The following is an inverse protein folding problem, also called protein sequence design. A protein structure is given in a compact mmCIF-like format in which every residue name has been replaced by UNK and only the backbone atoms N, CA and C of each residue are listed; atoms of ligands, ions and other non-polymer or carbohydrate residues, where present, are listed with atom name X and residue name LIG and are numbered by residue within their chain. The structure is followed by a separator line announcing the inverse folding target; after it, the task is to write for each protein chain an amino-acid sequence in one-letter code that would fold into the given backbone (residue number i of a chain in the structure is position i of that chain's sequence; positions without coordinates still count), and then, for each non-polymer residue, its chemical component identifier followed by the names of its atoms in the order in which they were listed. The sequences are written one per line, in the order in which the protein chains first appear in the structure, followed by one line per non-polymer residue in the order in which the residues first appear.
data_IF_708588087383
#
_entry.id   IF_708588087383
#
_cell.length_a   1.000
_cell.length_b   1.000
_cell.length_c   1.000
_cell.angle_alpha   90.00
_cell.angle_beta   90.00
_cell.angle_gamma   90.00
#
_symmetry.space_group_name_H-M   'P 1'
#
loop_
_entity.id
_entity.type
_entity.pdbx_description
1 polymer ?
#
# COMPACT_ATOMS: atom_id res chain seq x y z
N UNK A 1 -38.09 8.76 -13.52
CA UNK A 1 -36.80 9.56 -14.02
C UNK A 1 -35.66 9.60 -12.22
N UNK A 2 -35.24 8.89 -12.19
CA UNK A 2 -33.81 8.71 -10.78
C UNK A 2 -32.88 10.00 -11.41
N UNK A 3 -33.59 10.84 -10.20
CA UNK A 3 -32.20 11.96 -9.78
C UNK A 3 -30.83 11.43 -9.77
N UNK A 4 -29.99 10.83 -10.59
CA UNK A 4 -28.82 10.43 -10.31
C UNK A 4 -28.38 11.51 -8.90
N UNK A 5 -27.85 11.21 -7.84
CA UNK A 5 -27.20 12.03 -6.60
C UNK A 5 -26.02 13.12 -7.49
N UNK A 6 -25.71 14.14 -7.38
CA UNK A 6 -24.73 14.87 -8.37
C UNK A 6 -23.08 14.21 -7.64
N UNK A 7 -23.09 13.61 -6.44
CA UNK A 7 -22.07 12.55 -6.06
C UNK A 7 -21.68 11.67 -6.60
N UNK A 8 -22.87 10.67 -7.47
CA UNK A 8 -22.56 9.06 -8.26
C UNK A 8 -22.02 10.11 -9.96
N UNK A 9 -22.24 11.02 -10.23
CA UNK A 9 -22.09 11.37 -11.51
C UNK A 9 -20.51 11.66 -11.28
N UNK A 10 -19.84 12.68 -10.05
CA UNK A 10 -18.47 13.16 -10.09
C UNK A 10 -18.07 11.76 -10.11
N UNK A 11 -18.36 11.03 -9.01
CA UNK A 11 -17.52 9.84 -8.89
C UNK A 11 -16.89 8.47 -10.12
N UNK A 12 -18.33 8.51 -10.95
CA UNK A 12 -18.10 8.35 -12.74
C UNK A 12 -17.14 8.89 -13.50
N UNK A 13 -17.19 10.51 -13.28
CA UNK A 13 -16.20 10.85 -13.89
C UNK A 13 -14.86 10.82 -13.68
N UNK A 14 -14.48 10.97 -12.15
CA UNK A 14 -13.19 10.64 -11.56
C UNK A 14 -12.58 9.31 -12.61
N UNK A 15 -13.34 8.01 -12.35
CA UNK A 15 -13.07 6.87 -12.87
C UNK A 15 -12.69 6.77 -14.38
N UNK A 16 -13.52 7.27 -15.19
CA UNK A 16 -13.29 8.03 -16.32
C UNK A 16 -12.16 8.44 -16.99
N UNK A 17 -11.57 9.62 -16.03
CA UNK A 17 -10.48 10.54 -15.75
C UNK A 17 -9.32 9.66 -15.76
N UNK A 18 -9.13 9.35 -14.50
CA UNK A 18 -8.69 7.74 -14.40
C UNK A 18 -8.15 6.58 -15.70
N UNK A 19 -8.98 6.01 -16.32
CA UNK A 19 -9.12 5.52 -17.69
C UNK A 19 -8.49 6.09 -18.63
N UNK A 20 -8.79 7.27 -18.46
CA UNK A 20 -8.44 7.92 -19.98
C UNK A 20 -6.88 8.54 -19.91
N UNK A 21 -6.58 8.90 -18.43
CA UNK A 21 -5.19 9.46 -18.57
C UNK A 21 -4.27 7.75 -18.02
N UNK A 22 -4.64 6.70 -17.68
CA UNK A 22 -3.90 5.32 -17.34
C UNK A 22 -3.87 5.34 -19.18
N UNK A 23 -4.91 5.16 -19.70
CA UNK A 23 -4.52 4.64 -21.26
C UNK A 23 -3.30 5.09 -22.26
N UNK A 24 -3.32 6.71 -21.80
CA UNK A 24 -2.86 7.89 -22.46
C UNK A 24 -1.35 7.85 -21.91
N UNK A 25 -1.34 7.20 -20.99
CA UNK A 25 0.57 7.42 -20.52
C UNK A 25 1.30 6.00 -20.88
N UNK A 26 0.16 4.98 -20.76
CA UNK A 26 0.66 3.50 -21.00
C UNK A 26 0.56 3.36 -22.69
N UNK A 27 0.14 4.10 -23.70
CA UNK A 27 0.14 3.95 -24.77
C UNK A 27 1.32 5.07 -25.46
N UNK A 28 1.62 6.33 -24.47
CA UNK A 28 2.83 6.71 -24.67
C UNK A 28 4.40 6.08 -24.56
N UNK A 29 4.31 5.23 -23.07
CA UNK A 29 5.07 4.56 -22.96
C UNK A 29 5.61 3.49 -24.01
N UNK A 30 4.40 2.57 -24.46
CA UNK A 30 4.53 1.83 -25.74
C UNK A 30 4.91 2.90 -27.24
N UNK A 31 4.81 3.53 -27.29
CA UNK A 31 5.20 4.64 -28.49
C UNK A 31 6.53 5.38 -28.42
N UNK A 32 6.91 4.86 -27.08
CA UNK A 32 8.34 4.96 -26.61
C UNK A 32 9.66 3.63 -27.30
N UNK A 33 8.82 2.50 -27.26
CA UNK A 33 9.33 1.40 -27.69
C UNK A 33 9.34 0.67 -26.20
N UNK A 34 8.92 0.74 -24.82
CA UNK A 34 8.55 -0.05 -24.00
C UNK A 34 7.26 -0.81 -24.10
N UNK A 35 7.49 -2.02 -24.24
CA UNK A 35 6.34 -2.61 -24.20
C UNK A 35 5.71 -3.26 -22.53
N UNK A 36 4.92 -2.73 -21.80
CA UNK A 36 4.14 -2.45 -21.17
C UNK A 36 2.53 -2.69 -21.18
N UNK A 37 2.25 -3.03 -21.93
CA UNK A 37 0.60 -2.95 -22.40
C UNK A 37 0.03 -4.49 -21.41
N UNK A 38 1.06 -5.54 -21.46
CA UNK A 38 0.20 -6.59 -20.40
C UNK A 38 -0.09 -6.01 -19.48
N UNK A 39 0.80 -5.48 -18.33
CA UNK A 39 0.67 -4.92 -16.90
C UNK A 39 -0.51 -3.94 -17.10
N UNK A 40 -0.93 -3.01 -17.85
CA UNK A 40 -1.37 -1.97 -18.20
C UNK A 40 -3.50 -3.34 -18.26
N UNK A 41 -3.32 -4.27 -19.19
CA UNK A 41 -4.17 -5.10 -18.97
C UNK A 41 -4.60 -6.11 -17.61
N UNK A 42 -3.41 -6.24 -16.79
CA UNK A 42 -3.29 -6.89 -15.99
C UNK A 42 -4.22 -5.95 -14.79
N UNK A 43 -3.81 -4.44 -14.39
CA UNK A 43 -3.97 -4.09 -13.65
C UNK A 43 -5.76 -3.54 -13.85
N UNK A 44 -6.12 -3.09 -15.13
CA UNK A 44 -7.35 -2.91 -15.88
C UNK A 44 -8.52 -4.32 -15.57
N UNK A 45 -8.37 -5.40 -15.67
CA UNK A 45 -9.08 -6.71 -15.56
C UNK A 45 -9.10 -6.90 -14.38
N UNK A 46 -8.11 -6.80 -13.40
CA UNK A 46 -8.35 -7.10 -11.91
C UNK A 46 -9.07 -5.54 -10.74
N UNK A 47 -9.15 -4.58 -11.62
CA UNK A 47 -10.07 -2.97 -11.06
C UNK A 47 -11.69 -3.68 -11.64
N UNK A 48 -12.00 -3.97 -13.10
CA UNK A 48 -12.68 -4.68 -13.84
C UNK A 48 -13.59 -5.90 -12.32
N UNK A 49 -12.61 -6.67 -12.59
CA UNK A 49 -12.73 -8.17 -11.80
C UNK A 49 -13.74 -7.81 -10.25
N UNK A 50 -12.42 -6.91 -9.71
CA UNK A 50 -13.09 -6.48 -8.02
C UNK A 50 -14.41 -5.72 -7.70
N UNK A 51 -14.55 -4.94 -8.91
CA UNK A 51 -16.05 -3.92 -9.17
C UNK A 51 -17.14 -4.90 -9.60
N UNK A 52 -17.18 -6.18 -10.18
CA UNK A 52 -18.41 -6.88 -10.57
C UNK A 52 -18.56 -7.41 -9.90
N UNK A 53 -17.60 -7.67 -9.05
CA UNK A 53 -17.90 -9.08 -8.03
C UNK A 53 -18.78 -8.11 -6.56
N UNK A 54 -17.86 -6.91 -6.63
CA UNK A 54 -18.72 -6.11 -5.54
C UNK A 54 -20.48 -6.14 -5.64
N UNK A 55 -20.70 -5.58 -7.43
CA UNK A 55 -21.86 -5.72 -7.45
C UNK A 55 -22.77 -6.66 -7.65
N UNK A 56 -22.60 -7.87 -7.73
CA UNK A 56 -22.86 -9.36 -7.66
C UNK A 56 -22.95 -9.34 -6.12
N UNK A 57 -22.45 -9.17 -4.79
CA UNK A 57 -22.58 -9.26 -3.56
C UNK A 57 -23.92 -8.61 -2.72
N UNK A 58 -23.98 -6.98 -3.39
CA UNK A 58 -24.62 -6.17 -3.52
C UNK A 58 -26.19 -6.75 -3.33
N UNK A 59 -26.24 -7.01 -4.61
CA UNK A 59 -27.58 -7.89 -4.98
C UNK A 59 -28.14 -8.78 -4.71
N UNK A 60 -27.31 -9.66 -3.57
CA UNK A 60 -27.41 -10.88 -3.22
C UNK A 60 -27.90 -10.69 -1.55
N UNK A 61 -27.21 -9.42 -0.93
CA UNK A 61 -27.39 -9.25 0.30
C UNK A 61 -28.68 -8.19 0.43
N UNK A 62 -29.10 -7.46 -1.04
CA UNK A 62 -30.56 -6.59 -0.71
C UNK A 62 -31.39 -7.67 -0.43
N UNK A 63 -31.26 -8.75 -0.85
CA UNK A 63 -32.68 -9.95 -1.04
C UNK A 63 -32.35 -10.73 0.39
N UNK A 64 -31.03 -10.44 1.24
CA UNK A 64 -31.47 -11.14 2.39
C UNK A 64 -30.68 -10.15 3.77
N UNK A 65 -31.32 -9.36 3.98
CA UNK A 65 -31.37 -8.38 5.24
C UNK A 65 -32.54 -8.74 6.47
N UNK A 66 -32.03 -9.80 6.90
CA UNK A 66 -31.95 -10.26 8.38
C UNK A 66 -31.20 -10.00 9.50
N UNK A 67 -29.53 -10.65 9.28
CA UNK A 67 -29.07 -11.20 10.18
C UNK A 67 -27.63 -10.42 10.45
N UNK A 68 -27.68 -8.71 10.39
CA UNK A 68 -26.39 -7.91 11.12
C UNK A 68 -27.07 -6.59 11.63
N UNK A 69 -28.26 -7.13 12.59
CA UNK A 69 -28.34 -5.98 13.69
C UNK A 69 -28.86 -6.28 15.11
N UNK A 70 -27.84 -6.99 15.45
CA UNK A 70 -27.18 -6.99 17.17
C UNK A 70 -26.11 -6.20 17.19
N UNK A 71 -25.78 -5.08 18.29
CA UNK A 71 -25.50 -4.42 18.79
C UNK A 71 -25.75 -2.42 18.85
N UNK A 72 -26.14 -1.96 19.99
CA UNK A 72 -26.24 -0.62 20.82
C UNK A 72 -27.77 -0.09 19.99
N UNK A 73 -28.77 -0.27 21.56
CA UNK A 73 -29.23 0.76 21.94
C UNK A 73 -28.30 1.51 22.82
N UNK A 74 -28.77 2.78 21.93
CA UNK A 74 -28.63 4.50 22.26
C UNK A 74 -29.09 5.28 21.64
N UNK A 75 -29.98 6.11 22.25
CA UNK A 75 -31.07 7.21 21.65
C UNK A 75 -30.22 8.50 21.05
N UNK A 76 -30.28 9.25 20.26
CA UNK A 76 -31.14 10.46 19.50
C UNK A 76 -29.25 11.07 19.55
N UNK A 77 -29.06 10.32 17.94
CA UNK A 77 -28.14 11.32 17.33
C UNK A 77 -28.71 10.46 15.84
N UNK A 78 -28.92 11.76 14.71
CA UNK A 78 -29.47 11.15 13.54
C UNK A 78 -28.55 10.13 12.80
N UNK A 79 -29.05 9.42 12.24
CA UNK A 79 -28.65 8.43 11.43
C UNK A 79 -27.32 9.47 10.44
N UNK A 80 -26.24 8.94 10.38
CA UNK A 80 -25.03 9.45 9.45
C UNK A 80 -24.93 8.35 8.86
N UNK A 81 -25.35 7.57 7.88
CA UNK A 81 -25.14 6.28 7.56
C UNK A 81 -23.85 6.42 7.37
N UNK A 82 -23.17 5.63 8.19
CA UNK A 82 -21.38 6.02 7.73
C UNK A 82 -21.14 4.65 6.03
N UNK A 83 -20.86 5.72 5.25
CA UNK A 83 -20.44 5.44 4.12
C UNK A 83 -19.12 4.47 4.16
N UNK A 84 -19.87 2.85 4.44
CA UNK A 84 -18.63 1.71 5.04
C UNK A 84 -18.13 1.57 3.72
N UNK A 85 -16.41 1.57 3.92
CA UNK A 85 -15.80 1.59 3.15
C UNK A 85 -16.08 0.34 2.09
N UNK A 86 -16.21 0.82 0.39
CA UNK A 86 -16.59 -0.22 -0.64
C UNK A 86 -15.46 -1.15 -0.78
N UNK A 87 -14.04 -1.12 -0.59
CA UNK A 87 -13.33 -2.16 -0.80
C UNK A 87 -12.39 -2.20 0.44
N UNK A 88 -11.61 -3.65 0.66
CA UNK A 88 -11.43 -4.25 1.73
C UNK A 88 -9.85 -4.84 1.58
N UNK A 89 -9.14 -4.55 2.11
CA UNK A 89 -7.75 -5.94 2.34
C UNK A 89 -7.63 -7.07 3.07
N UNK A 90 -7.25 -7.82 2.49
CA UNK A 90 -7.28 -9.45 3.13
C UNK A 90 -6.95 -8.92 4.91
N UNK A 91 -7.87 -9.29 5.55
CA UNK A 91 -7.72 -8.98 7.33
C UNK A 91 -7.96 -7.63 7.54
N UNK A 92 -8.34 -6.75 7.04
CA UNK A 92 -8.80 -5.25 7.32
C UNK A 92 -10.53 -5.44 8.08
N UNK A 93 -10.35 -4.95 9.26
CA UNK A 93 -11.97 -4.21 9.59
C UNK A 93 -12.20 -3.15 8.77
N UNK A 94 -13.67 -2.72 8.62
CA UNK A 94 -13.89 -1.50 8.62
C UNK A 94 -13.47 -0.37 9.45
N UNK A 95 -13.12 -0.70 10.64
CA UNK A 95 -12.69 -0.07 11.40
C UNK A 95 -11.69 1.40 11.00
N UNK A 96 -11.04 0.05 10.43
CA UNK A 96 -9.36 0.17 10.07
C UNK A 96 -9.31 1.72 9.05
N UNK A 97 -10.37 1.74 8.24
CA UNK A 97 -10.42 3.09 7.09
C UNK A 97 -10.66 4.40 7.94
N UNK A 98 -10.25 5.14 7.18
CA UNK A 98 -11.44 6.50 7.76
C UNK A 98 -12.57 6.46 6.63
N UNK A 99 -13.53 6.28 7.62
CA UNK A 99 -15.00 6.95 7.12
C UNK A 99 -15.67 7.72 6.33
N UNK A 100 -15.31 8.44 6.21
CA UNK A 100 -15.28 9.85 5.29
C UNK A 100 -14.70 10.09 3.75
N UNK A 101 -14.30 9.07 2.69
CA UNK A 101 -13.51 9.62 1.56
C UNK A 101 -13.83 7.94 0.64
N UNK A 102 -14.07 8.16 -0.26
CA UNK A 102 -13.91 7.39 -1.40
C UNK A 102 -12.35 6.67 -0.75
N UNK A 103 -12.67 5.54 -1.33
CA UNK A 103 -11.64 4.13 -0.42
C UNK A 103 -10.67 4.74 -1.71
N UNK A 104 -10.71 5.54 -2.79
CA UNK A 104 -9.36 5.79 -3.16
C UNK A 104 -8.56 4.34 -3.98
N UNK A 105 -9.64 3.22 -3.87
CA UNK A 105 -8.58 2.47 -4.80
C UNK A 105 -7.48 2.17 -6.25
N UNK A 106 -8.67 2.74 -6.83
CA UNK A 106 -8.02 3.16 -8.79
C UNK A 106 -6.83 4.01 -8.42
N UNK A 107 -7.26 5.31 -7.55
CA UNK A 107 -5.95 5.97 -7.04
C UNK A 107 -4.47 5.30 -6.77
N UNK A 108 -5.11 4.31 -5.59
CA UNK A 108 -4.03 3.58 -4.99
C UNK A 108 -3.09 2.76 -6.11
N UNK A 109 -3.53 2.01 -6.69
CA UNK A 109 -3.12 1.04 -8.13
C UNK A 109 -2.66 2.09 -8.92
N UNK A 110 -3.12 3.15 -9.48
CA UNK A 110 -2.62 3.51 -11.00
C UNK A 110 -1.61 4.61 -10.18
N UNK A 111 -1.49 5.58 -9.60
CA UNK A 111 -0.89 6.84 -9.64
C UNK A 111 0.43 6.51 -10.17
N UNK A 112 0.78 6.09 -8.90
CA UNK A 112 2.71 5.62 -8.63
C UNK A 112 3.01 4.76 -10.03
N UNK A 113 2.27 3.99 -10.79
CA UNK A 113 2.77 3.21 -11.95
C UNK A 113 2.89 4.90 -12.87
N UNK A 114 1.47 5.26 -13.37
CA UNK A 114 1.55 6.21 -13.89
C UNK A 114 2.87 7.67 -13.93
N UNK A 115 2.80 8.16 -12.30
CA UNK A 115 4.26 8.82 -12.28
C UNK A 115 5.37 8.32 -12.72
N UNK A 116 5.79 7.10 -12.11
CA UNK A 116 7.00 6.60 -12.67
C UNK A 116 7.34 6.08 -14.32
N UNK A 117 6.10 5.98 -15.17
CA UNK A 117 6.04 5.50 -16.51
C UNK A 117 6.41 7.19 -17.22
N UNK A 118 5.77 8.37 -16.58
CA UNK A 118 6.05 9.67 -17.20
C UNK A 118 6.85 10.03 -16.83
N UNK A 119 7.72 9.71 -15.55
CA UNK A 119 9.56 9.99 -15.24
C UNK A 119 10.65 9.12 -16.48
N UNK A 120 9.54 8.00 -16.83
CA UNK A 120 10.86 7.22 -17.94
C UNK A 120 10.50 7.74 -19.39
N UNK A 121 9.54 8.10 -19.67
CA UNK A 121 9.06 8.57 -21.17
C UNK A 121 10.16 10.17 -21.21
N UNK A 122 10.15 10.39 -19.73
CA UNK A 122 11.02 11.97 -19.76
C UNK A 122 12.09 11.91 -19.84
N UNK A 123 13.00 10.57 -19.62
CA UNK A 123 14.34 10.23 -19.66
C UNK A 123 14.81 9.75 -20.91
N UNK A 124 13.88 9.07 -21.57
CA UNK A 124 13.89 8.81 -23.00
C UNK A 124 13.68 9.88 -24.27
N UNK A 125 13.31 10.75 -23.38
CA UNK A 125 13.00 11.92 -24.69
C UNK A 125 14.01 12.93 -24.67
N UNK A 126 14.61 12.89 -23.45
CA UNK A 126 16.19 13.46 -23.16
C UNK A 126 17.52 12.38 -23.45
N UNK A 127 16.99 11.06 -24.02
CA UNK A 127 18.45 10.47 -23.96
C UNK A 127 19.58 10.40 -23.02
N UNK A 128 18.73 10.75 -21.66
CA UNK A 128 19.41 9.93 -20.73
C UNK A 128 20.49 8.61 -20.59
N UNK A 129 21.50 8.93 -19.53
CA UNK A 129 22.03 7.61 -19.47
C UNK A 129 21.30 6.16 -19.10
N UNK A 130 22.39 5.23 -20.13
CA UNK A 130 21.30 3.88 -20.38
C UNK A 130 20.96 3.67 -18.55
N UNK A 131 22.22 3.31 -17.49
CA UNK A 131 21.92 3.00 -16.52
C UNK A 131 20.95 3.63 -15.79
N UNK A 132 20.66 4.75 -15.68
CA UNK A 132 19.26 5.66 -15.25
C UNK A 132 18.21 5.42 -15.71
N UNK A 133 17.99 5.17 -16.85
CA UNK A 133 16.72 4.44 -17.73
C UNK A 133 16.75 3.46 -17.15
N UNK A 134 17.34 2.19 -17.09
CA UNK A 134 17.05 0.57 -16.28
C UNK A 134 16.96 0.90 -15.26
N UNK A 135 17.31 2.01 -14.35
CA UNK A 135 17.10 1.91 -12.86
C UNK A 135 15.53 2.19 -12.37
N UNK A 136 14.85 3.04 -13.40
CA UNK A 136 13.50 3.66 -13.27
C UNK A 136 12.63 2.87 -13.49
N UNK A 137 12.78 2.27 -15.02
CA UNK A 137 12.66 0.88 -15.52
C UNK A 137 12.37 -0.26 -14.51
N UNK A 138 13.12 -0.35 -13.57
CA UNK A 138 13.03 -1.33 -12.89
C UNK A 138 11.79 -1.21 -11.40
N UNK A 139 11.72 -0.02 -11.16
CA UNK A 139 10.98 0.66 -9.90
C UNK A 139 9.47 0.60 -10.77
N UNK A 140 9.35 1.09 -11.75
CA UNK A 140 7.92 0.62 -12.41
C UNK A 140 7.21 -0.62 -12.37
N UNK A 141 8.48 -1.28 -12.56
CA UNK A 141 8.15 -3.05 -12.78
C UNK A 141 7.66 -3.33 -11.16
N UNK A 142 8.65 -2.84 -10.86
CA UNK A 142 8.21 -2.86 -8.99
C UNK A 142 6.57 -3.02 -8.58
N UNK A 143 6.46 -1.18 -8.84
CA UNK A 143 5.19 -0.25 -8.26
C UNK A 143 4.14 -1.39 -9.15
N UNK A 144 4.28 -2.06 -10.38
CA UNK A 144 2.97 -2.80 -11.04
C UNK A 144 3.11 -3.68 -10.47
N UNK A 145 3.93 -4.55 -9.94
CA UNK A 145 3.89 -6.05 -9.39
C UNK A 145 3.06 -5.56 -7.75
N UNK A 146 3.57 -4.49 -7.18
CA UNK A 146 2.97 -4.41 -5.80
C UNK A 146 1.50 -3.67 -6.11
N UNK A 147 1.14 -3.08 -7.20
CA UNK A 147 -0.38 -3.16 -7.37
C UNK A 147 -1.35 -3.73 -7.89
N UNK A 148 -0.73 -4.88 -8.64
CA UNK A 148 -1.69 -6.48 -8.97
C UNK A 148 -1.50 -7.48 -7.80
N UNK A 149 -0.46 -7.05 -6.73
CA UNK A 149 -0.78 -7.73 -5.29
C UNK A 149 -1.58 -7.08 -4.44
N UNK A 150 -2.06 -5.87 -4.35
CA UNK A 150 -3.05 -5.19 -3.72
C UNK A 150 -4.40 -5.83 -4.24
N UNK A 151 -4.08 -5.21 -5.56
CA UNK A 151 -6.02 -6.08 -6.12
C UNK A 151 -6.23 -8.07 -5.89
N UNK A 152 -5.13 -8.32 -5.88
CA UNK A 152 -5.17 -9.58 -5.19
C UNK A 152 -5.41 -9.81 -4.16
N UNK A 153 -5.46 -8.89 -2.99
CA UNK A 153 -5.76 -8.82 -1.74
C UNK A 153 -6.97 -8.61 -1.74
N UNK A 154 -7.38 -7.44 -2.40
CA UNK A 154 -8.58 -6.82 -2.46
C UNK A 154 -9.68 -7.67 -3.08
N UNK A 155 -9.01 -8.54 -4.06
CA UNK A 155 -9.99 -9.51 -4.61
C UNK A 155 -10.24 -11.05 -3.47
N UNK A 156 -9.16 -11.26 -3.63
CA UNK A 156 -9.08 -12.63 -2.20
C UNK A 156 -9.62 -12.24 -0.84
N UNK A 157 -9.96 -10.87 -0.48
CA UNK A 157 -10.63 -10.76 0.77
C UNK A 157 -12.56 -10.97 0.81
N UNK A 158 -12.91 -10.59 -0.66
CA UNK A 158 -14.29 -10.80 -1.18
C UNK A 158 -14.24 -12.36 -1.23
N UNK A 159 -13.84 -12.80 -1.64
CA UNK A 159 -13.64 -14.06 -2.55
C UNK A 159 -13.57 -15.17 -1.01
N UNK A 160 -13.06 -15.25 -0.03
CA UNK A 160 -12.93 -15.58 1.12
C UNK A 160 -13.67 -15.35 2.67
N UNK A 161 -14.37 -14.73 1.71
CA UNK A 161 -15.67 -14.60 2.85
C UNK A 161 -15.83 -15.79 4.07
N UNK A 162 -16.47 -16.46 3.28
CA UNK A 162 -16.71 -18.02 4.17
C UNK A 162 -15.70 -18.34 4.53
N UNK A 163 -14.55 -18.26 4.10
CA UNK A 163 -12.95 -19.01 5.06
C UNK A 163 -12.78 -17.89 6.08
N UNK A 164 -13.29 -16.84 6.45
CA UNK A 164 -12.62 -15.82 7.38
C UNK A 164 -13.38 -16.64 8.87
N UNK A 165 -14.63 -16.99 8.94
CA UNK A 165 -15.13 -17.63 10.11
C UNK A 165 -14.19 -18.91 10.57
N UNK A 166 -13.12 -19.39 10.04
CA UNK A 166 -12.12 -20.67 9.92
C UNK A 166 -10.80 -20.09 10.66
N UNK A 167 -10.42 -18.90 9.57
CA UNK A 167 -9.24 -18.51 10.56
C UNK A 167 -8.68 -17.40 11.43
N UNK A 168 -8.34 -17.44 12.38
CA UNK A 168 -8.33 -16.42 13.23
C UNK A 168 -7.52 -14.94 12.78
N UNK A 169 -7.66 -13.56 12.79
CA UNK A 169 -7.56 -12.62 12.35
C UNK A 169 -5.84 -12.76 12.02
N UNK A 170 -5.02 -13.33 13.13
CA UNK A 170 -3.63 -12.71 12.89
C UNK A 170 -3.24 -13.92 11.52
N UNK A 171 -3.82 -14.96 11.39
CA UNK A 171 -3.32 -15.78 10.15
C UNK A 171 -3.58 -15.21 8.73
N UNK A 172 -4.49 -14.87 8.61
CA UNK A 172 -4.74 -13.85 7.27
C UNK A 172 -3.75 -13.00 6.89
N UNK A 173 -3.00 -12.57 7.64
CA UNK A 173 -1.70 -11.42 7.43
C UNK A 173 -0.53 -12.23 6.66
N UNK A 174 -0.06 -13.39 7.67
CA UNK A 174 0.50 -14.58 7.49
C UNK A 174 0.67 -14.70 5.57
N UNK A 175 -0.60 -15.21 5.45
CA UNK A 175 -0.82 -15.64 4.31
C UNK A 175 -0.95 -15.02 3.73
N UNK A 176 -1.00 -13.81 3.61
CA UNK A 176 -0.79 -12.66 2.51
C UNK A 176 0.67 -12.40 2.14
N UNK A 177 1.43 -12.44 3.21
CA UNK A 177 2.74 -12.50 2.76
C UNK A 177 3.46 -13.61 1.81
N UNK A 178 2.87 -14.77 2.48
CA UNK A 178 2.74 -15.85 1.53
C UNK A 178 2.64 -16.21 -0.04
N UNK A 179 1.28 -15.51 0.05
CA UNK A 179 0.46 -15.54 -1.32
C UNK A 179 1.24 -14.50 -2.21
N UNK A 180 1.96 -13.33 -1.68
CA UNK A 180 2.64 -12.47 -2.13
C UNK A 180 4.34 -13.01 -2.92
N UNK A 181 4.55 -13.78 -2.05
CA UNK A 181 5.93 -14.23 -2.17
C UNK A 181 5.62 -15.07 -3.58
N UNK A 182 4.88 -15.82 -3.61
CA UNK A 182 4.94 -17.20 -4.11
C UNK A 182 4.36 -16.30 -5.61
N UNK A 183 3.34 -15.24 -5.62
CA UNK A 183 3.06 -14.65 -7.22
C UNK A 183 4.18 -14.09 -7.50
N UNK A 184 5.18 -13.04 -6.81
CA UNK A 184 6.45 -12.63 -6.74
C UNK A 184 7.54 -13.28 -7.65
N UNK A 185 7.80 -14.85 -7.05
CA UNK A 185 8.26 -15.59 -7.62
C UNK A 185 7.83 -15.98 -9.09
N UNK A 186 6.48 -16.06 -8.84
CA UNK A 186 5.95 -16.41 -10.36
C UNK A 186 6.08 -15.56 -11.89
N UNK A 187 5.67 -14.35 -11.00
CA UNK A 187 6.04 -13.61 -11.73
C UNK A 187 7.02 -13.18 -12.45
N UNK A 188 8.26 -12.93 -11.90
CA UNK A 188 9.49 -12.76 -11.33
C UNK A 188 10.60 -13.60 -12.60
N UNK A 189 9.96 -14.89 -12.59
CA UNK A 189 10.71 -16.24 -12.80
C UNK A 189 10.19 -16.80 -14.35
N UNK A 190 8.44 -16.63 -14.52
CA UNK A 190 7.94 -17.14 -15.44
C UNK A 190 7.44 -16.71 -16.45
N UNK A 191 6.75 -15.44 -15.91
CA UNK A 191 5.88 -14.38 -16.91
C UNK A 191 7.00 -13.64 -17.64
N UNK A 192 7.65 -13.03 -18.65
CA UNK A 192 8.02 -12.41 -19.77
C UNK A 192 7.57 -10.79 -19.28
N UNK A 193 6.55 -10.84 -17.96
CA UNK A 193 6.24 -9.19 -17.95
C UNK A 193 6.84 -8.51 -17.19
N UNK A 194 8.22 -8.84 -16.05
CA UNK A 194 9.60 -7.88 -15.99
C UNK A 194 10.82 -8.09 -16.51
N UNK A 195 11.02 -7.65 -17.86
CA UNK A 195 12.05 -7.89 -18.54
C UNK A 195 13.26 -6.93 -17.53
N UNK A 196 12.92 -6.37 -16.43
CA UNK A 196 14.28 -6.04 -15.96
C UNK A 196 14.22 -6.34 -14.76
N UNK A 197 13.36 -6.70 -13.93
CA UNK A 197 12.97 -7.44 -12.29
C UNK A 197 13.58 -8.78 -12.31
N UNK A 198 13.13 -9.66 -13.50
CA UNK A 198 13.75 -10.62 -13.86
C UNK A 198 15.55 -10.86 -13.58
N UNK A 199 16.13 -9.95 -13.94
CA UNK A 199 17.74 -9.81 -13.95
C UNK A 199 18.28 -9.05 -12.80
N UNK A 200 17.11 -8.94 -11.60
CA UNK A 200 17.35 -8.63 -10.08
C UNK A 200 17.65 -10.04 -9.52
N UNK A 201 18.19 -9.61 -7.84
CA UNK A 201 18.73 -10.69 -7.14
C UNK A 201 17.02 -10.41 -6.60
N UNK A 202 16.37 -11.68 -6.95
CA UNK A 202 14.67 -12.17 -6.41
C UNK A 202 14.62 -12.13 -4.74
N UNK A 203 15.84 -12.11 -4.01
CA UNK A 203 15.73 -11.85 -2.88
C UNK A 203 15.52 -10.66 -2.52
N UNK A 204 16.00 -9.68 -3.14
CA UNK A 204 15.80 -8.42 -3.06
C UNK A 204 14.31 -7.55 -3.46
N UNK A 205 13.67 -8.35 -4.19
CA UNK A 205 12.37 -8.43 -4.92
C UNK A 205 11.58 -8.49 -3.73
N UNK A 206 11.32 -10.03 -3.29
CA UNK A 206 10.72 -11.09 -1.96
C UNK A 206 11.00 -9.82 -1.08
N UNK A 207 12.30 -9.23 -0.31
CA UNK A 207 12.40 -8.30 0.98
C UNK A 207 11.54 -7.09 0.68
N UNK A 208 11.27 -6.47 -0.24
CA UNK A 208 10.39 -5.24 -0.93
C UNK A 208 9.47 -5.30 -0.71
N UNK A 209 8.44 -6.69 -1.50
CA UNK A 209 7.23 -7.01 -1.55
C UNK A 209 6.87 -7.38 -0.06
N UNK A 210 7.70 -8.02 0.77
CA UNK A 210 7.32 -8.25 2.12
C UNK A 210 7.21 -6.85 3.07
N UNK A 211 8.32 -6.06 2.48
CA UNK A 211 8.63 -4.39 3.45
C UNK A 211 7.17 -3.79 2.62
N UNK A 212 6.76 -3.99 1.61
CA UNK A 212 5.36 -3.44 1.07
C UNK A 212 4.46 -3.90 2.29
N UNK A 213 4.53 -5.02 2.10
CA UNK A 213 3.26 -5.39 3.01
C UNK A 213 3.09 -5.53 4.65
N UNK A 214 4.33 -5.26 4.60
CA UNK A 214 4.67 -4.65 6.50
C UNK A 214 4.10 -3.47 6.68
N UNK A 215 4.02 -2.43 5.70
CA UNK A 215 3.89 -0.98 5.68
C UNK A 215 2.49 -1.28 5.88
N UNK A 216 1.92 -2.28 5.00
CA UNK A 216 0.49 -2.05 4.55
C UNK A 216 -0.36 -2.27 5.96
N UNK A 217 0.45 -3.69 6.55
CA UNK A 217 -0.25 -3.80 7.83
C UNK A 217 0.07 -2.83 8.88
N UNK A 218 0.95 -2.06 9.36
CA UNK A 218 0.80 -0.80 9.90
C UNK A 218 0.01 -0.01 10.07
N UNK A 219 -0.04 -0.02 8.38
CA UNK A 219 -1.42 1.26 8.27
C UNK A 219 -2.90 1.00 8.53
N UNK A 220 -2.96 -0.48 8.42
CA UNK A 220 -3.90 -1.36 8.74
C UNK A 220 -4.46 -1.41 10.23
N UNK A 221 -3.19 -1.47 10.99
CA UNK A 221 -3.52 -2.03 12.42
C UNK A 221 -3.18 -0.78 13.78
N UNK A 222 -2.05 -0.22 12.85
CA UNK A 222 -1.58 0.79 14.03
C UNK A 222 -1.96 2.05 13.87
N UNK A 223 -2.07 2.56 12.50
CA UNK A 223 -3.07 3.95 12.12
C UNK A 223 -4.27 4.15 11.34
N UNK A 224 -5.00 3.18 12.36
CA UNK A 224 -6.54 2.81 11.99
C UNK A 224 -7.08 4.51 11.94
N UNK A 225 -8.32 4.44 10.88
CA UNK A 225 -9.24 5.35 10.47
C UNK A 225 -8.13 7.11 10.12
N UNK A 226 -6.63 6.65 10.08
CA UNK A 226 -6.16 7.63 9.39
C UNK A 226 -6.28 7.79 7.97
N UNK A 227 -6.07 6.92 7.22
CA UNK A 227 -5.90 6.64 6.03
C UNK A 227 -7.12 6.09 4.95
N UNK A 228 -7.51 6.62 3.93
CA UNK A 228 -8.40 5.60 2.72
C UNK A 228 -7.54 4.48 2.04
N UNK A 229 -7.88 3.58 1.54
CA UNK A 229 -7.41 2.48 1.09
C UNK A 229 -6.36 2.81 -0.12
N UNK A 230 -6.60 3.74 -0.75
CA UNK A 230 -5.88 4.29 -1.61
C UNK A 230 -4.58 5.30 -1.13
N UNK A 231 -4.62 6.16 -0.16
CA UNK A 231 -3.67 6.42 0.66
C UNK A 231 -2.67 5.94 1.14
N UNK A 232 -3.33 4.37 1.88
CA UNK A 232 -2.63 3.34 2.29
C UNK A 232 -1.78 2.44 1.53
N UNK A 233 -2.18 2.82 0.42
CA UNK A 233 -1.84 1.45 -0.96
C UNK A 233 -0.09 2.78 -1.12
N UNK A 234 -0.51 4.13 -1.44
CA UNK A 234 0.14 5.07 -1.79
C UNK A 234 1.50 5.11 -0.87
N UNK A 235 0.78 5.30 0.15
CA UNK A 235 2.38 5.30 1.06
C UNK A 235 2.91 4.56 1.41
N UNK A 236 2.35 3.21 1.33
CA UNK A 236 3.79 1.88 1.50
C UNK A 236 4.11 1.17 0.31
N UNK A 237 3.73 1.87 -1.32
CA UNK A 237 4.31 1.49 -2.15
C UNK A 237 5.66 2.49 -2.40
N UNK A 238 5.55 3.85 -2.06
CA UNK A 238 6.36 4.72 -1.91
C UNK A 238 7.47 4.12 -1.32
N UNK A 239 7.13 4.08 0.28
CA UNK A 239 8.20 3.74 1.33
C UNK A 239 9.16 2.60 0.68
N UNK A 240 8.35 1.24 0.21
CA UNK A 240 8.84 0.20 -0.02
C UNK A 240 9.83 0.79 -1.02
N UNK A 241 9.59 1.38 -1.74
CA UNK A 241 10.90 1.51 -3.05
C UNK A 241 12.04 2.31 -2.57
N UNK A 242 11.93 3.03 -1.67
CA UNK A 242 12.98 3.82 -0.60
C UNK A 242 13.38 3.22 -0.02
N UNK A 243 12.84 2.03 0.65
CA UNK A 243 13.48 0.86 1.26
C UNK A 243 14.63 0.18 0.42
N UNK A 244 13.99 0.07 -1.31
CA UNK A 244 14.51 -0.77 -2.36
C UNK A 244 15.92 0.09 -2.35
N UNK A 245 15.85 1.30 -2.76
CA UNK A 245 16.81 1.85 -3.15
C UNK A 245 18.06 1.79 -2.17
N UNK A 246 17.52 2.01 -0.74
CA UNK A 246 18.38 1.60 0.40
C UNK A 246 19.14 0.55 0.31
N UNK A 247 18.25 -0.53 0.02
CA UNK A 247 18.64 -2.28 0.13
C UNK A 247 19.90 -2.18 -1.12
N UNK A 248 19.71 -1.60 -2.62
CA UNK A 248 20.60 -1.35 -3.45
C UNK A 248 21.95 -1.19 -2.91
N UNK A 249 21.98 -0.01 -2.38
CA UNK A 249 23.19 0.76 -1.69
C UNK A 249 24.44 -0.38 -0.94
N UNK A 250 22.93 -0.67 -0.35
CA UNK A 250 23.63 -2.10 1.09
C UNK A 250 24.19 -3.28 0.23
N UNK A 251 23.56 -3.31 -0.81
CA UNK A 251 24.15 -4.90 -1.11
C UNK A 251 25.39 -4.44 -1.65
N UNK A 252 25.74 -3.46 -2.85
CA UNK A 252 26.66 -3.26 -3.63
C UNK A 252 27.68 -2.85 -2.41
N UNK A 253 27.45 -2.64 -1.10
CA UNK A 253 28.52 -1.92 -0.16
C UNK A 253 29.04 -3.79 0.46
N UNK A 254 27.95 -4.69 0.43
CA UNK A 254 28.44 -5.94 1.27
C UNK A 254 29.09 -6.94 0.35
N UNK A 255 28.14 -6.81 -1.38
CA UNK A 255 28.73 -7.65 -2.35
C UNK A 255 29.13 -7.06 -3.52
N UNK A 256 30.17 -6.44 -3.48
CA UNK A 256 30.45 -5.70 -4.71
C UNK A 256 30.93 -6.20 -6.21
N UNK A 257 31.22 -7.69 -6.07
CA UNK A 257 31.65 -8.28 -7.39
C UNK A 257 30.13 -8.60 -7.61
N UNK A 258 29.06 -8.74 -7.25
CA UNK A 258 27.62 -9.12 -7.72
C UNK A 258 26.77 -7.70 -8.09
N UNK A 259 27.52 -6.94 -8.42
CA UNK A 259 26.39 -5.77 -8.81
C UNK A 259 25.85 -5.58 -9.82
N UNK A 260 24.37 -5.38 -9.37
CA UNK A 260 23.52 -5.27 -11.14
C UNK A 260 24.24 -4.40 -12.07
N UNK A 261 23.85 -5.00 -13.34
CA UNK A 261 24.62 -4.23 -14.58
C UNK A 261 24.39 -2.97 -15.21
N UNK A 262 23.25 -2.08 -14.41
CA UNK A 262 22.98 -1.17 -14.82
C UNK A 262 23.39 -0.26 -13.79
N UNK A 263 24.08 -0.37 -12.57
CA UNK A 263 24.88 0.10 -11.34
C UNK A 263 26.66 -0.21 -11.15
N UNK A 264 26.90 -0.67 -12.61
CA UNK A 264 28.08 -0.43 -13.48
C UNK A 264 28.63 0.54 -13.88
N UNK A 265 28.05 1.84 -14.63
CA UNK A 265 28.12 2.13 -15.48
C UNK A 265 28.23 3.98 -14.77
N UNK A 266 27.40 4.10 -13.39
CA UNK A 266 26.78 5.61 -13.08
C UNK A 266 27.83 5.53 -11.86
N UNK A 267 28.67 6.02 -11.85
CA UNK A 267 29.27 7.23 -10.63
C UNK A 267 28.18 7.96 -9.88
N UNK A 268 27.09 8.44 -10.98
CA UNK A 268 26.28 9.43 -9.91
C UNK A 268 24.95 8.71 -9.66
N UNK A 269 24.87 7.29 -9.63
CA UNK A 269 24.29 6.54 -9.06
C UNK A 269 24.18 6.41 -7.59
N UNK A 270 25.63 5.93 -7.48
CA UNK A 270 26.13 5.53 -6.02
C UNK A 270 27.24 7.24 -6.04
N UNK A 271 26.07 8.37 -5.81
CA UNK A 271 26.88 9.63 -5.14
C UNK A 271 26.64 9.77 -3.83
N UNK A 272 27.69 10.36 -3.12
CA UNK A 272 27.46 9.99 -1.84
C UNK A 272 26.09 10.62 -1.08
N UNK A 273 25.87 11.77 -1.87
CA UNK A 273 24.67 12.53 -1.45
C UNK A 273 23.26 11.58 -1.42
N UNK A 274 23.49 10.92 -2.75
CA UNK A 274 21.82 9.91 -2.97
C UNK A 274 21.79 9.35 -1.89
N UNK A 275 23.49 8.63 -1.21
CA UNK A 275 22.97 7.90 0.01
C UNK A 275 22.96 8.27 1.48
N UNK A 276 23.48 8.98 1.29
CA UNK A 276 22.90 10.20 2.44
C UNK A 276 21.19 10.47 2.69
N UNK A 277 20.58 10.74 1.61
CA UNK A 277 19.36 11.31 1.49
C UNK A 277 18.52 9.50 1.27
N UNK A 278 18.85 8.51 1.04
CA UNK A 278 18.28 7.80 1.12
C UNK A 278 18.45 6.95 2.93
N UNK A 279 19.06 7.12 3.19
CA UNK A 279 19.85 6.97 4.71
C UNK A 279 19.36 7.55 5.77
N UNK A 280 18.92 8.81 6.05
CA UNK A 280 18.16 9.52 6.34
C UNK A 280 16.81 9.49 6.58
N UNK A 281 15.94 9.09 5.09
CA UNK A 281 14.41 9.09 4.48
C UNK A 281 14.32 7.76 5.62
N UNK A 282 14.97 6.97 5.32
CA UNK A 282 14.32 5.52 5.63
C UNK A 282 14.58 5.78 7.53
N UNK A 283 15.61 5.83 7.61
CA UNK A 283 16.10 6.70 9.18
C UNK A 283 15.30 7.15 10.14
N UNK A 284 14.58 8.80 8.87
CA UNK A 284 13.55 9.01 9.95
C UNK A 284 11.93 7.86 9.85
N UNK A 285 11.51 7.42 8.83
CA UNK A 285 10.70 6.12 8.65
C UNK A 285 11.01 4.87 10.12
N UNK A 286 12.48 4.49 10.33
CA UNK A 286 12.35 3.71 11.28
C UNK A 286 12.15 4.02 12.48
N UNK A 287 12.77 5.29 12.81
CA UNK A 287 12.62 6.32 13.90
C UNK A 287 11.04 6.08 14.27
N UNK A 288 10.50 6.68 13.47
CA UNK A 288 8.95 7.05 13.53
C UNK A 288 8.10 5.87 13.77
N UNK A 289 8.56 5.03 13.36
CA UNK A 289 7.84 3.47 13.98
C UNK A 289 8.12 2.95 14.83
N UNK A 290 9.48 2.80 15.59
CA UNK A 290 9.84 2.50 16.95
C UNK A 290 9.78 3.63 17.67
N UNK A 291 9.47 5.11 17.68
CA UNK A 291 8.71 5.77 18.55
C UNK A 291 7.33 5.45 18.51
N UNK A 292 6.62 5.33 17.52
CA UNK A 292 5.18 4.84 17.88
C UNK A 292 4.43 4.33 18.98
N UNK A 293 4.74 3.38 19.38
CA UNK A 293 4.29 2.61 20.72
C UNK A 293 4.54 3.69 21.65
N UNK A 294 5.79 4.28 22.20
CA UNK A 294 6.30 5.30 23.17
C UNK A 294 5.30 6.70 23.20
N UNK A 295 4.55 7.70 21.94
CA UNK A 295 4.26 8.03 21.86
C UNK A 295 2.48 8.12 22.17
N UNK A 296 1.99 6.73 21.49
CA UNK A 296 0.85 5.75 22.01
C UNK A 296 0.44 5.67 23.59
N UNK A 297 1.59 5.34 24.34
CA UNK A 297 1.51 5.08 25.79
C UNK A 297 1.48 6.81 26.48
N UNK A 298 2.37 7.67 25.83
CA UNK A 298 2.47 8.74 26.52
C UNK A 298 0.90 9.87 26.10
N UNK A 299 0.42 9.28 24.92
CA UNK A 299 -1.24 9.90 24.39
C UNK A 299 -2.21 9.59 26.23
N UNK A 300 -1.97 8.01 26.17
CA UNK A 300 -2.56 7.39 26.95
C UNK A 300 -2.72 8.13 28.34
N UNK A 301 -1.64 7.65 28.71
CA UNK A 301 -1.14 8.24 30.06
C UNK A 301 -1.47 9.78 30.11
N UNK A 302 -1.14 10.56 28.89
CA UNK A 302 -1.78 12.20 29.30
C UNK A 302 -3.60 12.36 29.35
N UNK A 303 -3.60 11.22 28.68
CA UNK A 303 -5.35 11.30 28.35
C UNK A 303 -6.26 10.46 29.95
N UNK A 304 -5.49 10.01 30.48
CA UNK A 304 -6.28 9.95 31.41
C UNK A 304 -6.87 10.79 32.37
N UNK A 305 -8.05 10.64 32.71
CA UNK A 305 -8.80 12.04 34.21
C UNK A 305 -8.45 11.82 35.04
N UNK A 306 -8.19 12.84 36.20
CA UNK A 306 -6.85 12.81 37.15
C UNK A 306 -7.91 12.21 38.45
N UNK A 307 -9.31 12.08 38.05
CA UNK A 307 -9.93 11.35 39.41
C UNK A 307 -10.04 10.18 38.97
N UNK A 308 -9.75 9.37 38.26
CA UNK A 308 -9.67 7.90 38.04
C UNK A 308 -8.52 7.34 38.68
N UNK A 309 -7.41 8.27 38.74
CA UNK A 309 -6.36 8.27 39.74
C UNK A 309 -6.11 7.94 41.34
N UNK A 310 -7.38 8.06 42.10
CA UNK A 310 -7.00 8.52 43.14
C UNK A 310 -7.67 7.03 43.71
N UNK A 311 -7.92 5.87 43.22
CA UNK A 311 -8.38 4.78 43.33
C UNK A 311 -7.23 4.03 43.19
N UNK A 312 -6.19 4.26 42.66
CA UNK A 312 -5.11 3.72 41.98
C UNK A 312 -3.62 3.30 42.54
N UNK A 313 -3.12 2.83 43.26
CA UNK A 313 -1.50 3.11 44.04
C UNK A 313 -0.73 4.66 43.19
N UNK A 314 -0.96 5.53 43.82
CA UNK A 314 -0.39 7.25 42.78
C UNK A 314 1.48 6.08 42.57
N UNK A 315 1.68 5.84 42.90
CA UNK A 315 3.02 5.03 42.64
C UNK A 315 3.41 4.20 41.15
N UNK A 316 2.60 3.64 40.82
CA UNK A 316 2.01 2.63 39.55
C UNK A 316 2.00 4.05 38.67
N UNK A 317 1.52 5.19 38.62
CA UNK A 317 1.01 5.93 37.99
C UNK A 317 2.35 6.70 37.28
N UNK A 318 3.46 7.19 38.68
CA UNK A 318 4.35 7.80 38.42
C UNK A 318 5.48 6.89 37.73
N UNK A 319 5.59 5.50 38.13
CA UNK A 319 6.14 4.73 37.76
C UNK A 319 6.09 4.86 35.90
N UNK A 320 5.02 4.80 35.60
CA UNK A 320 4.55 4.68 34.13
C UNK A 320 5.02 5.84 33.34
N UNK A 321 4.65 7.32 34.14
CA UNK A 321 5.33 8.16 33.34
C UNK A 321 6.50 8.46 33.38
N UNK A 322 7.92 7.93 34.55
CA UNK A 322 8.55 7.84 34.48
C UNK A 322 9.60 6.86 33.34
N UNK A 323 8.75 5.71 33.31
CA UNK A 323 9.09 4.79 32.26
C UNK A 323 9.11 5.13 30.72
N UNK A 324 7.89 5.90 30.64
CA UNK A 324 7.52 6.86 29.57
C UNK A 324 8.64 7.49 29.06
N UNK A 325 9.09 8.68 30.14
CA UNK A 325 10.08 9.53 29.62
C UNK A 325 11.12 9.03 29.50
N UNK A 326 11.76 7.92 30.24
CA UNK A 326 12.63 7.12 30.20
C UNK A 326 12.92 6.84 28.80
N UNK A 327 11.58 6.08 28.06
CA UNK A 327 11.91 5.80 26.70
C UNK A 327 11.86 6.71 25.82
N UNK A 328 12.08 7.81 25.94
CA UNK A 328 12.36 9.22 24.98
C UNK A 328 13.64 9.79 25.57
N UNK A 329 14.13 9.17 26.29
CA UNK A 329 15.54 9.49 26.77
C UNK A 329 16.93 8.50 26.60
#
# INVERSE_FOLDING_TARGET
MDKKSPVSMISKLEHILWAVSFVWVFYKLYTCGLNYIGWGIILWMGIYLVNSIKETINDTSDQSSADEHSDIYDNDKKPIVPTLSKYRIFGASNSSFRDNANDGLVCGILLLPMVAASKLMDLMKKNADQGYTVYVQARLELLLLMSAITLILVFVNEYLHPLKKLIRKRGLFVSSIVVSALFTALVTRILPLTDVLSQLSIMMTILTVTLFQWFLYICVVTLKKCFTLGEMTIVSQSTAILFYGTLEFVYIAFFPENKPRYLNEDESSTSPISVLIHAVIVGIIIIGVMTYPLLRASRTIAQQPYWRTVDRSLSVFRNKKLMAAIGFY
#
